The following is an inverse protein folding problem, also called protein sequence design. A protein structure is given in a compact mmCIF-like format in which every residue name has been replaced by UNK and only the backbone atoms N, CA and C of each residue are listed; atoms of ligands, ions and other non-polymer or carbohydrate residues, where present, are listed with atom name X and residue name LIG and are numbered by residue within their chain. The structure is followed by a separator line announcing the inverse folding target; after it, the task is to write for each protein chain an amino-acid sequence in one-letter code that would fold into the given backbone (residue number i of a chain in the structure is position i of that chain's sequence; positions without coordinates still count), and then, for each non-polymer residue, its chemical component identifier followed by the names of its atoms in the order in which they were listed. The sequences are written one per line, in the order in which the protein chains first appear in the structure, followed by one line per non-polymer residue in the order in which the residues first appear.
data_IF_071895795306
#
_entry.id   IF_071895795306
#
_cell.length_a   1.000
_cell.length_b   1.000
_cell.length_c   1.000
_cell.angle_alpha   90.00
_cell.angle_beta   90.00
_cell.angle_gamma   90.00
#
_symmetry.space_group_name_H-M   'P 1'
#
loop_
_entity.id
_entity.type
_entity.pdbx_description
1 polymer ?
#
# COMPACT_ATOMS: atom_id res chain seq x y z
N UNK A 1 13.21 -12.32 -10.68
CA UNK A 1 13.77 -11.53 -9.25
C UNK A 1 13.02 -10.40 -9.13
N UNK A 2 13.20 -9.04 -10.42
CA UNK A 2 13.10 -7.95 -9.79
C UNK A 2 11.29 -7.70 -9.85
N UNK A 3 10.77 -8.40 -10.62
CA UNK A 3 8.90 -8.61 -10.32
C UNK A 3 8.40 -9.08 -9.05
N UNK A 4 9.53 -9.94 -8.19
CA UNK A 4 8.75 -9.87 -7.02
C UNK A 4 9.38 -8.88 -5.60
N UNK A 5 10.39 -7.80 -6.42
CA UNK A 5 11.16 -7.27 -5.26
C UNK A 5 9.58 -6.19 -5.00
N UNK A 6 9.20 -5.37 -5.73
CA UNK A 6 7.75 -4.92 -5.22
C UNK A 6 7.18 -5.23 -3.77
N UNK A 7 6.25 -6.56 -4.72
CA UNK A 7 5.31 -7.26 -3.49
C UNK A 7 6.33 -7.90 -2.37
N UNK A 8 7.64 -8.07 -2.31
CA UNK A 8 8.36 -8.46 -1.26
C UNK A 8 8.55 -7.23 -0.23
N UNK A 9 8.85 -6.00 -1.06
CA UNK A 9 8.71 -4.59 -0.15
C UNK A 9 7.56 -4.31 0.55
N UNK A 10 6.23 -4.53 -0.71
CA UNK A 10 4.82 -3.75 -0.11
C UNK A 10 4.28 -4.79 1.24
N UNK A 11 4.43 -6.06 0.75
CA UNK A 11 4.34 -7.03 2.53
C UNK A 11 4.76 -6.95 3.72
N UNK A 12 6.23 -6.50 2.99
CA UNK A 12 6.88 -6.33 4.18
C UNK A 12 6.68 -5.23 5.27
N UNK A 13 6.19 -4.51 4.35
CA UNK A 13 6.05 -3.29 4.50
C UNK A 13 4.04 -3.35 5.84
N UNK A 14 3.44 -3.68 4.88
CA UNK A 14 2.19 -4.08 5.47
C UNK A 14 2.16 -5.04 6.92
N UNK A 15 3.08 -6.05 6.71
CA UNK A 15 3.29 -6.91 8.22
C UNK A 15 4.16 -5.66 9.04
N UNK A 16 4.85 -5.01 8.52
CA UNK A 16 5.63 -4.42 9.97
C UNK A 16 5.19 -3.52 10.64
N UNK A 17 4.04 -2.42 9.94
CA UNK A 17 3.80 -1.08 9.94
C UNK A 17 2.00 -1.34 10.17
N UNK A 18 1.51 -1.84 9.67
CA UNK A 18 0.20 -2.12 9.63
C UNK A 18 -0.42 -2.37 10.42
N UNK A 19 -1.14 -1.08 11.79
CA UNK A 19 -2.00 -1.82 12.99
C UNK A 19 -2.96 -3.03 12.48
N UNK A 20 -3.38 -3.85 13.83
CA UNK A 20 -4.80 -4.33 13.30
C UNK A 20 -5.69 -3.57 13.41
N UNK A 21 -6.74 -3.86 11.57
CA UNK A 21 -7.81 -3.41 11.67
C UNK A 21 -7.63 -2.59 10.75
N UNK A 22 -6.19 -1.96 10.33
CA UNK A 22 -5.96 -0.87 8.95
C UNK A 22 -5.74 -2.06 7.86
N UNK A 23 -6.70 -1.87 6.90
CA UNK A 23 -6.34 -2.67 5.54
C UNK A 23 -6.18 -4.10 5.91
N UNK A 24 -7.65 -4.47 6.66
CA UNK A 24 -7.24 -5.44 6.74
C UNK A 24 -7.11 -6.62 6.20
N UNK A 25 -7.20 -6.86 4.53
CA UNK A 25 -7.06 -7.98 3.15
C UNK A 25 -5.98 -7.39 2.71
N UNK A 26 -5.25 -6.50 2.93
CA UNK A 26 -3.85 -6.11 2.90
C UNK A 26 -2.79 -7.40 4.24
N UNK A 27 -2.97 -7.22 5.49
CA UNK A 27 -2.19 -7.77 6.51
C UNK A 27 -2.68 -9.44 6.14
N UNK A 28 -3.61 -9.99 5.44
CA UNK A 28 -3.61 -10.94 5.71
C UNK A 28 -3.32 -12.16 4.30
N UNK A 29 -2.97 -10.58 2.61
CA UNK A 29 -2.70 -10.80 1.95
C UNK A 29 -0.61 -10.75 2.38
N UNK A 30 -0.50 -10.09 2.54
CA UNK A 30 1.06 -9.68 3.61
C UNK A 30 1.27 -10.99 3.98
N UNK A 31 0.50 -11.82 4.85
CA UNK A 31 1.21 -12.77 5.55
C UNK A 31 1.21 -14.13 4.56
N UNK A 32 0.07 -13.81 3.57
CA UNK A 32 0.25 -15.03 3.14
C UNK A 32 1.80 -14.88 1.68
N UNK A 33 1.74 -13.72 1.01
CA UNK A 33 2.65 -13.60 0.41
C UNK A 33 4.40 -13.97 0.97
N UNK A 34 4.48 -13.55 2.35
CA UNK A 34 5.55 -13.50 3.09
C UNK A 34 5.99 -15.05 3.26
N UNK A 35 5.21 -15.73 3.46
CA UNK A 35 5.04 -17.43 3.53
C UNK A 35 5.87 -18.08 2.60
N UNK A 36 4.83 -17.45 1.53
CA UNK A 36 5.53 -18.27 -0.12
C UNK A 36 6.30 -17.41 -0.26
N UNK A 37 6.90 -16.34 -0.26
CA UNK A 37 8.00 -15.61 -1.19
C UNK A 37 9.29 -16.33 -1.69
N UNK A 38 10.01 -17.60 -0.93
CA UNK A 38 10.80 -18.29 -1.07
C UNK A 38 10.20 -19.56 -2.73
N UNK A 39 9.23 -19.92 -2.41
CA UNK A 39 8.83 -20.72 -3.55
C UNK A 39 8.04 -20.14 -5.04
N UNK A 40 7.56 -18.54 -4.48
CA UNK A 40 7.72 -17.87 -5.53
C UNK A 40 8.87 -17.30 -6.26
N UNK A 41 9.71 -17.10 -5.51
CA UNK A 41 11.25 -17.00 -6.54
C UNK A 41 11.56 -18.23 -6.96
N UNK A 42 11.54 -19.43 -6.57
CA UNK A 42 11.87 -20.80 -7.28
C UNK A 42 11.06 -21.20 -8.18
N UNK A 43 9.71 -20.56 -8.44
CA UNK A 43 8.61 -20.57 -9.46
C UNK A 43 9.09 -19.65 -10.68
N UNK A 44 9.37 -18.28 -10.05
CA UNK A 44 9.72 -17.56 -11.25
C UNK A 44 11.17 -17.60 -12.42
N UNK A 45 12.19 -18.24 -11.19
CA UNK A 45 12.93 -18.79 -12.51
C UNK A 45 12.78 -19.76 -13.18
N UNK A 46 11.79 -20.85 -12.62
CA UNK A 46 11.26 -22.60 -13.49
C UNK A 46 10.48 -22.08 -14.64
N UNK A 47 9.45 -21.77 -14.04
CA UNK A 47 8.34 -20.91 -15.10
C UNK A 47 7.92 -19.54 -15.01
N UNK A 48 8.27 -18.77 -14.89
CA UNK A 48 7.88 -17.10 -15.43
C UNK A 48 7.17 -16.55 -14.64
N UNK A 49 6.67 -15.26 -14.62
CA UNK A 49 6.19 -14.58 -13.87
C UNK A 49 4.43 -14.76 -13.51
N UNK A 50 4.19 -15.32 -14.84
CA UNK A 50 2.88 -16.04 -15.06
C UNK A 50 2.44 -17.15 -14.18
N UNK A 51 3.46 -17.77 -14.10
CA UNK A 51 2.76 -18.94 -12.40
C UNK A 51 3.13 -18.42 -11.40
N UNK A 52 3.95 -17.63 -10.90
CA UNK A 52 3.54 -16.64 -9.77
C UNK A 52 2.20 -15.95 -10.02
N UNK A 53 2.06 -15.22 -10.55
CA UNK A 53 -0.08 -14.77 -10.88
C UNK A 53 -0.55 -15.33 -10.25
N UNK A 54 -0.46 -16.71 -11.04
CA UNK A 54 -1.79 -17.74 -10.29
C UNK A 54 -1.50 -18.73 -9.09
N UNK A 55 0.04 -18.83 -8.39
CA UNK A 55 -0.06 -19.23 -7.25
C UNK A 55 -0.09 -17.87 -6.09
N UNK A 56 -0.16 -16.75 -6.77
CA UNK A 56 -0.70 -15.77 -5.50
C UNK A 56 -2.33 -15.74 -5.86
N UNK A 57 -2.82 -15.78 -6.41
CA UNK A 57 -4.50 -15.60 -6.55
C UNK A 57 -4.58 -16.58 -6.44
N UNK A 58 -4.63 -18.12 -6.26
CA UNK A 58 -4.45 -19.25 -5.24
C UNK A 58 -4.47 -19.06 -3.99
N UNK A 59 -3.30 -18.27 -3.41
CA UNK A 59 -3.21 -17.71 -2.10
C UNK A 59 -3.59 -16.70 -1.15
N UNK A 60 -4.93 -15.87 -2.63
CA UNK A 60 -5.65 -15.35 -2.40
C UNK A 60 -5.21 -13.67 -2.05
N UNK A 61 -4.14 -13.72 -3.03
CA UNK A 61 -3.41 -12.57 -2.85
C UNK A 61 -3.82 -11.40 -4.19
N UNK A 62 -4.44 -10.84 -3.75
CA UNK A 62 -5.10 -9.66 -5.25
C UNK A 62 -4.76 -8.53 -5.17
N UNK A 63 -4.67 -7.67 -3.74
CA UNK A 63 -4.49 -6.42 -3.98
C UNK A 63 -2.66 -6.45 -4.21
N UNK A 64 -1.53 -7.25 -3.26
CA UNK A 64 -0.46 -6.78 -3.50
C UNK A 64 0.53 -7.60 -4.86
N UNK A 65 -0.26 -7.97 -5.27
CA UNK A 65 0.16 -8.91 -6.58
C UNK A 65 0.23 -7.89 -7.92
N UNK A 66 -0.24 -6.69 -7.92
CA UNK A 66 0.04 -5.70 -8.91
C UNK A 66 0.63 -4.61 -8.43
N UNK A 67 0.85 -4.54 -7.08
CA UNK A 67 1.70 -3.52 -6.31
C UNK A 67 3.43 -3.10 -7.23
N UNK A 68 3.54 -1.84 -7.33
CA UNK A 68 4.35 -1.00 -8.43
C UNK A 68 5.66 -0.78 -6.81
N UNK A 69 5.07 -1.41 -5.52
CA UNK A 69 5.86 -0.95 -4.62
C UNK A 69 5.38 -0.21 -3.49
N UNK A 70 6.56 0.50 -2.99
CA UNK A 70 6.40 1.59 -1.65
C UNK A 70 6.56 2.80 -1.61
N UNK A 71 5.89 3.38 -1.17
CA UNK A 71 6.38 5.28 -0.70
C UNK A 71 6.04 5.60 0.85
N UNK A 72 6.76 7.05 0.81
CA UNK A 72 6.16 7.74 2.15
C UNK A 72 5.42 8.82 1.65
N UNK A 73 5.01 8.93 3.11
CA UNK A 73 4.63 10.85 2.58
C UNK A 73 5.96 11.80 2.32
N UNK A 74 6.57 11.78 2.99
CA UNK A 74 8.24 12.37 3.11
C UNK A 74 8.31 12.87 1.60
N UNK A 75 8.52 10.85 0.81
CA UNK A 75 8.63 11.18 -0.58
C UNK A 75 8.31 11.75 -1.14
N UNK A 76 7.02 12.03 -0.85
CA UNK A 76 6.25 12.35 -1.72
C UNK A 76 5.88 14.20 -1.57
N UNK A 77 6.72 14.67 -0.49
CA UNK A 77 6.75 16.13 -0.19
C UNK A 77 5.82 16.57 1.16
N UNK A 78 5.26 15.46 1.80
CA UNK A 78 4.59 16.53 2.23
C UNK A 78 4.70 17.15 3.73
N UNK A 79 4.60 18.42 3.58
CA UNK A 79 4.77 19.33 4.46
C UNK A 79 5.11 18.85 6.73
N UNK A 80 5.73 19.01 6.97
CA UNK A 80 6.12 18.43 8.27
C UNK A 80 4.76 18.60 9.19
N UNK A 81 4.02 19.69 9.13
CA UNK A 81 3.06 20.70 9.73
C UNK A 81 1.59 19.54 9.14
N UNK A 82 1.64 19.00 7.94
CA UNK A 82 0.44 18.23 7.58
C UNK A 82 0.70 16.85 7.98
N UNK A 83 1.62 16.03 7.84
CA UNK A 83 2.35 14.94 7.84
C UNK A 83 1.96 14.80 9.50
N UNK A 84 2.03 15.62 10.89
CA UNK A 84 1.64 15.55 11.91
C UNK A 84 -0.07 15.62 12.15
N UNK A 85 -0.95 16.32 11.16
CA UNK A 85 -2.17 16.15 11.88
C UNK A 85 -2.50 14.45 11.13
N UNK A 86 -1.78 14.38 9.90
CA UNK A 86 -2.45 12.82 9.53
C UNK A 86 -1.79 11.56 10.18
N UNK A 87 -0.60 11.88 11.21
CA UNK A 87 -0.27 10.80 11.79
C UNK A 87 -1.34 10.98 13.14
N UNK A 88 -1.37 11.86 13.56
CA UNK A 88 -2.47 12.31 15.22
C UNK A 88 -3.26 11.83 14.56
N UNK A 89 -4.52 11.82 13.61
CA UNK A 89 -5.81 11.63 12.99
C UNK A 89 -5.59 9.84 12.62
N UNK A 90 -5.07 9.65 12.29
CA UNK A 90 -4.62 8.18 11.79
C UNK A 90 -4.06 7.50 13.31
N UNK A 91 -3.51 7.90 14.41
CA UNK A 91 -3.39 7.34 15.60
C UNK A 91 -4.79 6.88 16.18
N UNK A 92 -5.74 7.93 16.01
CA UNK A 92 -6.72 7.95 16.55
C UNK A 92 -8.04 7.12 15.65
N UNK A 93 -7.75 6.80 14.61
CA UNK A 93 -8.70 5.96 13.46
C UNK A 93 -9.54 6.85 13.12
N UNK A 94 -9.79 8.42 12.96
CA UNK A 94 -10.31 9.45 12.70
C UNK A 94 -10.25 9.76 11.27
N UNK A 95 -11.68 10.85 10.73
CA UNK A 95 -11.41 11.15 9.26
C UNK A 95 -10.49 11.71 9.12
N UNK A 96 -9.85 11.94 7.17
CA UNK A 96 -8.55 12.86 7.36
C UNK A 96 -9.06 13.00 5.65
N UNK A 97 -8.77 14.55 5.78
CA UNK A 97 -8.72 15.29 4.51
C UNK A 97 -7.77 16.07 4.96
N UNK A 98 -6.70 15.58 3.87
CA UNK A 98 -5.41 16.36 3.70
C UNK A 98 -4.79 16.69 2.16
N UNK A 99 -4.52 17.88 1.70
CA UNK A 99 -3.98 18.23 0.46
C UNK A 99 -2.46 18.92 0.73
N UNK A 100 -1.23 18.28 -0.54
CA UNK A 100 -0.60 19.06 -0.50
C UNK A 100 -0.44 19.32 -2.36
N UNK A 101 0.63 20.64 -2.29
CA UNK A 101 1.11 20.25 -3.81
C UNK A 101 2.80 20.26 -3.56
N UNK A 102 3.30 19.28 -4.36
CA UNK A 102 4.80 19.01 -4.43
C UNK A 102 5.10 18.51 -5.68
N UNK A 103 6.11 17.35 -6.31
CA UNK A 103 6.22 17.10 -7.63
C UNK A 103 4.90 16.41 -8.38
N UNK A 104 3.90 15.77 -7.37
CA UNK A 104 2.59 15.53 -7.60
C UNK A 104 1.66 16.37 -6.73
N UNK A 105 0.46 16.79 -7.12
CA UNK A 105 -0.29 16.71 -5.95
C UNK A 105 -0.95 16.14 -5.25
N UNK A 106 -0.97 15.55 -3.95
CA UNK A 106 -0.98 14.46 -3.19
C UNK A 106 -2.74 14.68 -2.36
N UNK A 107 -3.26 13.95 -2.38
CA UNK A 107 -4.18 14.15 -1.09
C UNK A 107 -4.13 12.88 -0.16
N UNK A 108 -4.83 12.87 0.91
CA UNK A 108 -4.81 11.98 1.90
C UNK A 108 -6.23 11.73 2.09
N UNK A 109 -6.55 10.61 1.82
CA UNK A 109 -8.15 10.76 2.13
C UNK A 109 -8.43 9.51 3.14
N UNK A 110 -9.49 9.61 4.32
CA UNK A 110 -9.63 8.53 5.08
C UNK A 110 -11.08 8.83 5.81
N UNK A 111 -11.97 7.51 5.77
CA UNK A 111 -13.11 7.62 6.39
C UNK A 111 -12.92 7.19 8.43
N UNK A 112 -13.19 7.34 9.17
CA UNK A 112 -13.35 6.94 10.58
C UNK A 112 -13.26 5.83 10.44
N UNK A 113 -12.63 5.08 11.45
CA UNK A 113 -13.14 3.42 11.48
C UNK A 113 -14.27 2.88 11.62
N UNK A 114 -14.79 1.80 10.88
CA UNK A 114 -15.73 1.00 11.12
C UNK A 114 -15.48 -0.47 12.21
N UNK A 115 -16.85 -1.10 12.24
CA UNK A 115 -16.84 -2.28 12.37
C UNK A 115 -15.64 -3.64 11.70
N UNK A 116 -15.58 -2.81 10.15
CA UNK A 116 -15.11 -3.74 9.68
C UNK A 116 -13.71 -3.13 9.20
N UNK A 117 -12.87 -2.27 9.31
CA UNK A 117 -11.72 -1.78 9.69
C UNK A 117 -11.36 -0.05 8.96
N UNK A 118 -10.60 0.27 8.91
CA UNK A 118 -9.77 1.58 8.86
C UNK A 118 -9.02 1.37 6.92
N UNK A 119 -9.40 2.28 6.15
CA UNK A 119 -9.27 2.07 4.64
C UNK A 119 -8.68 3.35 4.25
N UNK A 120 -7.51 4.13 5.12
CA UNK A 120 -6.86 5.61 4.67
C UNK A 120 -6.13 5.38 3.24
N UNK A 121 -6.52 6.62 2.35
CA UNK A 121 -6.05 5.74 1.45
C UNK A 121 -4.56 7.54 0.84
N UNK A 122 -3.84 7.19 -0.05
CA UNK A 122 -2.86 8.69 -0.66
C UNK A 122 -3.21 8.24 -1.71
N UNK A 123 -3.20 9.61 -2.38
CA UNK A 123 -3.83 9.96 -4.16
C UNK A 123 -2.38 10.48 -4.42
N UNK A 124 -1.53 9.68 -5.68
CA UNK A 124 -0.60 10.80 -5.65
C UNK A 124 -0.83 11.36 -7.65
N UNK A 125 -1.49 12.53 -7.86
CA UNK A 125 -1.64 12.61 -9.44
C UNK A 125 -0.37 14.11 -10.12
N UNK A 126 -0.07 13.45 -11.34
CA UNK A 126 0.05 15.02 -12.05
C UNK A 126 -0.46 15.67 -12.63
N UNK A 127 -0.30 16.89 -11.73
CA UNK A 127 -0.50 18.11 -12.31
C UNK A 127 -1.82 18.10 -13.15
N UNK A 128 -3.29 17.15 -12.26
CA UNK A 128 -4.45 16.88 -13.03
C UNK A 128 -4.02 16.22 -14.61
N UNK A 129 -3.25 15.82 -15.17
CA UNK A 129 -3.44 14.61 -16.10
C UNK A 129 -3.96 13.65 -16.15
N UNK A 130 -4.85 13.23 -15.02
CA UNK A 130 -5.65 12.02 -14.84
C UNK A 130 -4.77 10.89 -14.62
N UNK A 131 -3.12 10.49 -14.69
CA UNK A 131 -2.81 10.15 -14.10
C UNK A 131 -1.69 10.07 -13.00
N UNK A 132 -2.98 9.60 -11.96
CA UNK A 132 -2.55 9.35 -10.84
C UNK A 132 -2.03 7.48 -10.40
N UNK A 133 -1.85 7.80 -9.04
CA UNK A 133 -1.54 6.62 -8.42
C UNK A 133 -2.17 6.27 -7.11
N UNK A 134 -2.72 5.45 -6.90
CA UNK A 134 -3.22 5.42 -5.51
C UNK A 134 -2.48 4.05 -4.50
N UNK A 135 -2.53 4.45 -3.40
CA UNK A 135 -2.29 3.78 -2.46
C UNK A 135 -2.59 3.66 -1.31
N UNK A 136 -2.31 2.18 -0.32
CA UNK A 136 -3.14 2.01 0.61
C UNK A 136 -2.07 2.76 2.10
N UNK A 137 -2.34 3.66 2.80
CA UNK A 137 -1.83 4.22 3.61
C UNK A 137 -1.75 3.56 4.98
N UNK A 138 -0.75 3.00 5.36
CA UNK A 138 -0.54 1.87 6.27
C UNK A 138 -0.58 1.95 7.83
N UNK A 139 0.28 3.00 8.09
CA UNK A 139 0.34 3.66 8.90
C UNK A 139 0.86 4.99 9.72
N UNK A 140 -0.38 5.57 8.38
CA UNK A 140 0.10 7.62 8.90
C UNK A 140 1.48 7.98 7.96
N UNK A 141 2.37 7.55 7.51
CA UNK A 141 3.83 7.55 6.85
C UNK A 141 4.11 6.83 5.96
N UNK A 142 3.96 5.34 5.62
CA UNK A 142 4.02 4.72 4.91
C UNK A 142 2.88 4.14 3.88
N UNK A 143 3.28 4.12 2.28
CA UNK A 143 2.06 3.21 1.73
C UNK A 143 2.33 2.72 0.40
N UNK A 144 1.25 1.94 0.46
CA UNK A 144 1.79 0.76 -0.66
C UNK A 144 0.78 1.12 -1.86
N UNK A 145 1.71 0.40 -3.23
CA UNK A 145 0.76 0.79 -4.50
C UNK A 145 -0.51 0.19 -4.11
N UNK A 146 -1.33 -0.02 -4.48
CA UNK A 146 -2.76 -0.38 -4.97
C UNK A 146 -3.01 -0.41 -6.69
N UNK A 147 -3.57 -0.98 -7.29
CA UNK A 147 -4.09 -1.17 -8.61
C UNK A 147 -5.05 -1.04 -8.62
N UNK A 148 -6.04 0.06 -8.38
CA UNK A 148 -7.63 -0.05 -8.22
C UNK A 148 -8.20 0.80 -9.57
N UNK A 149 -8.36 -0.35 -10.91
CA UNK A 149 -9.01 0.01 -12.02
C UNK A 149 -10.58 -1.09 -11.46
#
# INVERSE_FOLDING_TARGET
MRQLQPLAAAARCVARYAPPGVWPELQEEARAALAYLDELARLASREGWQACRKALQALGVRHLAETRGVTTLRSQSCPEHVLQDIQDRFSRREAIEAFWQGKYDCSVLARPADEHGYWPSLATEYRGLGNGHYWALVDGFHAVHLETD
#
